data_IF_212407445691
#
_entry.id   IF_212407445691
#
_cell.length_a   1.000
_cell.length_b   1.000
_cell.length_c   1.000
_cell.angle_alpha   90.00
_cell.angle_beta   90.00
_cell.angle_gamma   90.00
#
_symmetry.space_group_name_H-M   'P 1'
#
loop_
_entity.id
_entity.type
_entity.pdbx_description
1 polymer ?
#
# COMPACT_ATOMS: atom_id res chain seq x y z
N UNK A 1 10.88 -18.45 -2.66
CA UNK A 1 10.56 -17.55 -3.46
C UNK A 1 8.96 -16.89 -3.31
N UNK A 2 8.75 -15.83 -2.12
CA UNK A 2 7.19 -15.68 -2.32
C UNK A 2 6.97 -14.40 -2.75
N UNK A 3 6.79 -14.14 -3.83
CA UNK A 3 6.64 -12.76 -4.45
C UNK A 3 5.03 -12.45 -3.72
N UNK A 4 4.74 -10.98 -3.49
CA UNK A 4 3.88 -10.89 -3.08
C UNK A 4 2.85 -9.03 -4.20
N UNK A 5 3.90 -8.66 -4.79
CA UNK A 5 3.52 -7.76 -5.47
C UNK A 5 3.96 -7.58 -6.95
N UNK A 6 3.41 -7.00 -7.87
CA UNK A 6 4.48 -6.66 -9.41
C UNK A 6 3.97 -5.38 -9.83
N UNK A 7 4.59 -4.45 -10.25
CA UNK A 7 4.42 -3.17 -10.80
C UNK A 7 5.33 -3.01 -12.27
N UNK A 8 4.61 -2.84 -13.38
CA UNK A 8 5.37 -2.49 -14.47
C UNK A 8 6.11 -1.07 -14.67
N UNK A 9 7.29 -1.01 -15.06
CA UNK A 9 7.98 -0.12 -15.07
C UNK A 9 8.02 0.35 -16.16
N UNK A 10 7.10 1.06 -16.66
CA UNK A 10 6.84 1.90 -18.16
C UNK A 10 7.89 2.65 -19.04
N UNK A 11 8.94 3.06 -18.37
CA UNK A 11 10.42 3.77 -18.79
C UNK A 11 11.15 3.00 -19.38
N UNK A 12 11.59 2.00 -18.52
CA UNK A 12 12.54 0.91 -19.06
C UNK A 12 11.47 -0.67 -19.74
N UNK A 13 10.27 -0.30 -19.93
CA UNK A 13 9.97 -1.82 -20.26
C UNK A 13 9.83 -3.42 -19.95
N UNK A 14 10.27 -2.90 -18.18
CA UNK A 14 10.86 -3.93 -16.96
C UNK A 14 9.44 -4.22 -16.22
N UNK A 15 9.48 -5.35 -15.47
CA UNK A 15 8.46 -5.53 -14.10
C UNK A 15 9.41 -5.30 -13.14
N UNK A 16 9.17 -4.60 -11.91
CA UNK A 16 9.50 -4.61 -10.77
C UNK A 16 8.71 -5.69 -9.81
N UNK A 17 9.07 -6.59 -9.29
CA UNK A 17 8.89 -7.79 -7.82
C UNK A 17 9.54 -7.09 -6.95
N UNK A 18 8.25 -7.63 -5.69
CA UNK A 18 8.56 -7.60 -4.86
C UNK A 18 8.78 -9.23 -3.82
N UNK A 19 9.90 -9.43 -4.07
CA UNK A 19 10.63 -10.88 -3.37
C UNK A 19 10.83 -10.99 -2.00
N UNK A 20 9.33 -10.90 -1.39
CA UNK A 20 9.55 -10.70 -0.25
C UNK A 20 10.24 -12.31 0.40
N UNK A 21 9.77 -13.44 -0.14
CA UNK A 21 10.64 -14.21 0.52
C UNK A 21 12.12 -14.28 0.57
N UNK A 22 12.75 -13.55 -0.60
CA UNK A 22 14.31 -13.44 -0.45
C UNK A 22 14.18 -11.92 0.28
N UNK A 23 13.40 -11.05 0.58
CA UNK A 23 13.64 -9.57 1.29
C UNK A 23 14.10 -9.06 0.61
N UNK A 24 13.69 -9.04 -0.62
CA UNK A 24 14.37 -7.57 -1.55
C UNK A 24 13.39 -7.54 -2.23
N UNK A 25 13.23 -6.46 -3.32
CA UNK A 25 12.72 -6.05 -4.45
C UNK A 25 13.40 -5.98 -5.72
N UNK A 26 13.13 -6.59 -6.70
CA UNK A 26 14.30 -6.47 -8.01
C UNK A 26 13.57 -6.07 -9.13
N UNK A 27 14.13 -6.13 -10.17
CA UNK A 27 13.84 -5.50 -11.41
C UNK A 27 13.76 -6.89 -12.87
N UNK A 28 13.32 -7.06 -13.31
CA UNK A 28 13.26 -7.80 -14.14
C UNK A 28 12.81 -7.44 -15.65
N UNK A 29 14.01 -7.55 -16.29
CA UNK A 29 14.10 -7.11 -17.99
C UNK A 29 15.00 -8.61 -18.71
N UNK A 30 14.18 -8.79 -20.00
CA UNK A 30 14.73 -9.63 -20.43
C UNK A 30 15.73 -10.91 -20.19
N UNK A 31 14.83 -11.52 -19.39
CA UNK A 31 15.44 -13.26 -18.49
C UNK A 31 16.59 -12.93 -17.46
N UNK A 32 16.87 -11.35 -17.45
CA UNK A 32 18.05 -11.28 -16.06
C UNK A 32 17.38 -10.42 -15.16
N UNK A 33 17.59 -10.88 -13.62
CA UNK A 33 17.46 -9.94 -12.60
C UNK A 33 18.46 -9.35 -12.21
N UNK A 34 18.07 -7.82 -11.47
CA UNK A 34 18.64 -6.91 -10.92
C UNK A 34 17.79 -6.69 -9.77
N UNK A 35 18.97 -6.80 -8.49
CA UNK A 35 18.19 -6.16 -7.70
C UNK A 35 18.31 -4.41 -6.91
N UNK A 36 17.16 -4.46 -6.97
CA UNK A 36 17.10 -2.69 -7.03
C UNK A 36 17.31 -2.69 -4.91
N UNK A 37 16.23 -3.04 -4.02
CA UNK A 37 16.08 -2.80 -2.50
C UNK A 37 16.50 -3.88 -2.10
N UNK A 38 17.55 -4.12 -0.89
CA UNK A 38 17.61 -5.55 -0.48
C UNK A 38 17.70 -5.32 1.00
N UNK A 39 17.04 -6.18 1.53
CA UNK A 39 16.90 -6.10 3.14
C UNK A 39 15.86 -5.59 4.12
N UNK A 40 14.55 -5.52 2.87
CA UNK A 40 12.98 -5.07 2.82
C UNK A 40 12.10 -6.28 3.00
N UNK A 41 11.54 -6.34 4.00
CA UNK A 41 9.93 -7.55 3.91
C UNK A 41 9.01 -6.51 3.01
N UNK A 42 9.09 -6.94 1.99
CA UNK A 42 8.36 -5.86 1.02
C UNK A 42 6.75 -6.58 0.70
N UNK A 43 6.15 -5.81 0.82
CA UNK A 43 4.35 -6.74 0.61
C UNK A 43 3.74 -5.52 -0.53
N UNK A 44 3.78 -4.54 -0.78
CA UNK A 44 3.22 -4.07 -1.69
C UNK A 44 3.96 -2.82 -2.66
N UNK A 45 4.32 -2.50 -3.97
CA UNK A 45 4.89 -1.80 -4.40
C UNK A 45 3.32 -0.34 -5.56
N UNK A 46 4.28 0.74 -5.21
CA UNK A 46 3.84 1.76 -6.38
C UNK A 46 4.88 2.25 -6.89
N UNK A 47 5.05 3.56 -8.15
CA UNK A 47 5.59 4.28 -8.62
C UNK A 47 4.77 4.91 -9.61
N UNK A 48 5.63 6.25 -8.87
CA UNK A 48 4.44 7.40 -9.70
C UNK A 48 5.34 8.26 -10.93
N UNK A 49 4.31 9.01 -11.49
CA UNK A 49 4.81 9.53 -12.80
C UNK A 49 6.10 10.19 -12.49
N UNK A 50 6.73 10.43 -11.46
CA UNK A 50 7.70 11.10 -10.76
C UNK A 50 9.03 9.90 -10.78
N UNK A 51 8.83 8.88 -10.89
CA UNK A 51 9.88 7.84 -10.94
C UNK A 51 10.57 7.68 -9.74
N UNK A 52 9.39 7.77 -8.54
CA UNK A 52 9.77 7.19 -6.84
C UNK A 52 9.13 5.53 -7.11
N UNK A 53 9.62 5.22 -6.84
CA UNK A 53 9.16 3.57 -6.09
C UNK A 53 8.99 3.52 -4.82
N UNK A 54 7.87 3.40 -4.54
CA UNK A 54 7.37 2.62 -3.23
C UNK A 54 7.48 2.28 -3.14
N UNK A 55 7.82 0.97 -1.71
CA UNK A 55 7.69 -0.07 -0.87
C UNK A 55 7.48 0.02 0.29
N UNK A 56 6.44 -0.92 0.89
CA UNK A 56 6.12 -1.27 1.86
C UNK A 56 6.64 -2.36 2.69
N UNK A 57 7.01 -1.70 4.13
CA UNK A 57 8.24 -2.75 4.77
C UNK A 57 6.99 -3.66 6.01
N UNK A 58 6.53 -4.77 5.95
CA UNK A 58 5.59 -5.54 6.79
C UNK A 58 6.01 -5.37 7.90
N UNK A 59 7.32 -5.48 8.08
CA UNK A 59 8.45 -6.05 9.24
C UNK A 59 8.31 -4.54 10.59
N UNK A 60 8.89 -3.14 9.61
CA UNK A 60 9.08 -1.89 10.33
C UNK A 60 7.68 -1.23 10.24
N UNK A 61 6.75 -1.70 9.69
CA UNK A 61 5.78 -0.82 9.92
C UNK A 61 5.15 0.56 9.13
N UNK A 62 5.82 0.52 8.20
CA UNK A 62 6.73 1.76 7.01
C UNK A 62 6.03 1.49 5.87
N UNK A 63 6.12 2.71 5.01
CA UNK A 63 6.24 2.90 3.25
C UNK A 63 7.15 3.68 3.36
N UNK A 64 8.62 3.25 2.32
CA UNK A 64 9.67 4.15 1.73
C UNK A 64 9.19 4.08 0.45
N UNK A 65 10.06 5.31 0.19
CA UNK A 65 10.42 5.82 -1.47
C UNK A 65 11.82 6.06 -1.36
N UNK A 66 12.07 5.49 -3.18
CA UNK A 66 13.15 5.65 -3.67
C UNK A 66 13.22 6.24 -4.99
N UNK A 67 13.90 7.14 -5.58
CA UNK A 67 14.40 7.93 -6.90
C UNK A 67 14.60 6.75 -7.37
N UNK A 68 14.01 6.23 -8.72
CA UNK A 68 14.35 5.10 -9.50
C UNK A 68 16.17 5.22 -10.36
N UNK A 69 16.80 4.25 -9.82
CA UNK A 69 18.17 4.59 -9.91
C UNK A 69 19.17 4.39 -9.02
N UNK A 70 18.31 5.14 -7.69
CA UNK A 70 19.00 5.81 -6.77
C UNK A 70 18.61 4.71 -5.11
N UNK A 71 19.43 3.82 -5.06
CA UNK A 71 19.19 2.77 -3.80
C UNK A 71 19.95 1.95 -3.13
N UNK A 72 21.26 3.38 -3.12
CA UNK A 72 22.72 2.94 -1.76
C UNK A 72 22.27 3.89 -0.96
N UNK A 73 20.68 4.60 -0.95
CA UNK A 73 20.58 4.83 0.58
C UNK A 73 19.27 4.15 1.60
N UNK A 74 18.61 4.64 2.30
CA UNK A 74 17.48 3.63 2.96
C UNK A 74 16.23 4.07 2.74
N UNK A 75 16.44 5.20 1.43
CA UNK A 75 15.00 5.34 1.50
C UNK A 75 14.65 6.82 2.18
N UNK A 76 13.38 7.46 1.79
CA UNK A 76 12.73 8.02 2.69
C UNK A 76 11.21 7.34 3.31
N UNK A 77 11.08 7.54 4.51
CA UNK A 77 9.90 7.34 4.92
C UNK A 77 8.58 8.57 4.63
N UNK A 78 7.56 7.85 3.68
CA UNK A 78 6.76 8.49 3.65
C UNK A 78 5.03 8.21 4.21
N UNK A 79 5.04 6.89 5.42
CA UNK A 79 4.29 6.44 5.74
C UNK A 79 4.40 5.78 7.10
N UNK A 80 3.96 6.17 8.39
CA UNK A 80 4.39 5.17 9.74
C UNK A 80 5.94 5.79 10.03
N UNK A 81 6.57 4.84 10.37
CA UNK A 81 7.72 4.58 10.92
C UNK A 81 8.23 5.24 12.48
N UNK A 82 6.42 5.81 12.88
CA UNK A 82 6.71 5.92 14.70
C UNK A 82 6.23 4.52 15.08
N UNK A 83 6.64 3.77 14.96
CA UNK A 83 6.94 1.99 15.66
C UNK A 83 5.50 1.22 14.81
N UNK A 84 5.35 0.00 15.51
CA UNK A 84 4.09 -0.50 15.33
C UNK A 84 2.96 0.04 16.48
N UNK A 85 1.85 0.41 15.69
CA UNK A 85 0.61 0.97 16.24
C UNK A 85 -0.34 0.88 15.45
N UNK A 86 -1.43 2.38 16.11
CA UNK A 86 -3.03 2.35 15.40
C UNK A 86 -2.94 4.13 15.63
N UNK A 87 -1.87 4.52 16.18
CA UNK A 87 -1.97 6.05 16.02
C UNK A 87 -1.93 6.61 14.58
N UNK A 88 -2.12 7.68 14.28
CA UNK A 88 -2.36 8.96 12.73
C UNK A 88 -0.73 8.44 12.35
N UNK A 89 0.20 8.12 12.94
CA UNK A 89 1.77 8.65 12.71
C UNK A 89 2.00 6.96 12.49
N UNK A 90 1.14 5.49 12.72
CA UNK A 90 1.88 5.07 12.81
C UNK A 90 0.93 3.62 11.76
N UNK A 91 1.86 2.90 11.91
CA UNK A 91 0.84 1.49 11.04
C UNK A 91 1.11 0.12 11.56
N UNK A 92 0.46 -0.95 11.56
CA UNK A 92 0.55 -2.14 11.90
C UNK A 92 0.71 -3.40 10.58
N UNK A 93 1.86 -4.06 10.19
CA UNK A 93 1.51 -4.66 9.18
C UNK A 93 0.89 -4.18 7.79
N UNK A 94 1.72 -3.17 7.21
CA UNK A 94 1.22 -2.54 5.66
C UNK A 94 1.43 -3.26 5.06
N UNK A 95 0.58 -3.47 3.88
CA UNK A 95 0.39 -4.35 2.55
C UNK A 95 0.32 -3.64 1.47
N UNK A 96 -0.67 -3.02 0.74
CA UNK A 96 -0.40 -2.30 -0.53
C UNK A 96 -0.30 -0.99 -0.35
N UNK A 97 -0.22 -0.14 -1.14
CA UNK A 97 -0.07 0.78 -1.57
C UNK A 97 -0.29 1.46 -2.88
N UNK A 98 -1.38 2.88 -2.96
CA UNK A 98 -1.36 3.66 -4.17
C UNK A 98 -0.87 4.66 -3.78
N UNK A 99 -0.72 4.93 -5.10
CA UNK A 99 -0.09 7.22 -4.93
C UNK A 99 -1.10 7.46 -5.97
N UNK A 100 -1.41 8.37 -5.50
CA UNK A 100 -2.16 9.49 -6.50
C UNK A 100 -1.58 10.52 -7.28
N UNK A 101 -2.09 11.60 -7.87
CA UNK A 101 -1.36 12.08 -9.00
C UNK A 101 -0.90 13.47 -7.85
N UNK A 102 -1.65 13.79 -6.60
CA UNK A 102 -0.79 14.96 -5.95
C UNK A 102 0.22 14.30 -5.02
N UNK A 103 0.61 13.04 -5.42
CA UNK A 103 2.10 12.11 -4.44
C UNK A 103 1.31 12.15 -3.14
N UNK A 104 0.37 11.93 -2.82
CA UNK A 104 -0.64 11.61 -1.69
C UNK A 104 -0.68 9.61 -1.80
N UNK A 105 -0.16 9.06 -0.13
CA UNK A 105 0.00 7.87 -0.38
C UNK A 105 -0.74 6.90 0.82
N UNK A 106 -1.42 6.30 -0.19
CA UNK A 106 -2.77 5.38 0.49
C UNK A 106 -2.28 4.19 0.74
N UNK A 107 -2.20 3.79 1.90
CA UNK A 107 -1.58 2.26 2.85
C UNK A 107 -2.54 1.40 3.25
N UNK A 108 -2.71 0.01 2.93
CA UNK A 108 -3.89 -0.61 3.52
C UNK A 108 -2.92 -1.20 4.86
N UNK A 109 -3.37 -0.50 5.71
CA UNK A 109 -2.61 -0.64 7.43
C UNK A 109 -3.37 -2.41 8.07
N UNK A 110 -3.34 -3.35 6.92
CA UNK A 110 -3.96 -4.36 7.30
C UNK A 110 -4.15 -4.79 8.93
N UNK A 111 -3.15 -4.89 10.00
CA UNK A 111 -3.59 -5.07 10.87
C UNK A 111 -4.60 -4.70 12.07
N UNK A 112 -4.95 -3.17 11.40
CA UNK A 112 -5.56 -2.26 12.15
C UNK A 112 -6.98 -2.06 11.51
N UNK A 113 -7.04 -3.09 10.17
CA UNK A 113 -8.53 -2.80 9.45
C UNK A 113 -8.71 -1.60 8.89
N UNK A 114 -7.72 -1.11 8.51
CA UNK A 114 -7.98 0.34 8.12
C UNK A 114 -7.12 0.75 7.06
N UNK A 115 -7.56 1.61 6.01
CA UNK A 115 -6.37 2.12 4.98
C UNK A 115 -6.19 3.76 5.65
N UNK A 116 -5.28 3.94 5.08
CA UNK A 116 -4.37 5.29 5.85
C UNK A 116 -4.11 6.07 4.76
N UNK A 117 -4.17 7.09 4.47
CA UNK A 117 -3.92 8.28 3.60
C UNK A 117 -2.78 9.03 4.15
N UNK A 118 -1.41 9.18 3.32
CA UNK A 118 -0.42 9.97 3.52
C UNK A 118 -0.84 11.39 2.69
N UNK A 119 -1.05 12.50 2.97
CA UNK A 119 -0.79 13.38 2.05
C UNK A 119 0.55 13.50 2.15
N UNK A 120 0.97 14.31 0.76
CA UNK A 120 2.27 14.69 0.69
C UNK A 120 2.94 15.28 1.91
N UNK A 121 4.16 14.75 2.57
CA UNK A 121 5.06 15.72 3.28
C UNK A 121 4.48 15.68 5.32
N UNK A 122 2.96 14.97 4.64
CA UNK A 122 2.56 15.31 5.95
C UNK A 122 3.09 14.14 7.23
N UNK A 123 3.04 14.46 8.37
CA UNK A 123 3.68 13.57 8.94
C UNK A 123 2.92 12.46 10.18
N UNK A 124 1.70 12.58 9.91
CA UNK A 124 0.23 11.89 10.13
C UNK A 124 -0.78 11.76 9.16
N UNK A 125 -1.10 10.23 9.03
CA UNK A 125 -2.30 10.24 8.37
C UNK A 125 -3.22 9.93 8.51
N UNK A 126 -4.74 10.02 7.84
CA UNK A 126 -5.86 9.55 8.16
C UNK A 126 -6.18 8.80 7.44
N UNK A 127 -7.27 8.13 8.31
CA UNK A 127 -8.20 7.12 8.34
C UNK A 127 -8.89 7.33 7.02
N UNK A 128 -9.11 6.44 6.12
CA UNK A 128 -10.28 6.89 5.08
C UNK A 128 -10.93 6.15 4.59
N UNK A 129 -10.67 4.85 5.33
CA UNK A 129 -11.29 3.55 4.89
C UNK A 129 -11.95 2.60 6.49
N UNK A 130 -12.63 2.09 6.87
CA UNK A 130 -12.49 0.92 8.43
C UNK A 130 -11.71 2.15 9.35
N UNK A 131 -11.00 1.18 9.77
CA UNK A 131 -10.81 1.80 11.10
C UNK A 131 -11.64 2.08 12.65
N UNK A 132 -12.73 1.06 12.30
CA UNK A 132 -13.59 0.94 13.48
C UNK A 132 -13.75 -0.58 14.13
N UNK A 133 -12.80 -1.32 13.79
CA UNK A 133 -12.47 -2.18 14.26
C UNK A 133 -12.87 -3.42 13.33
N UNK A 134 -11.92 -4.44 13.82
CA UNK A 134 -12.30 -5.70 12.49
C UNK A 134 -13.91 -6.03 12.53
N UNK A 135 -14.18 -6.14 11.51
CA UNK A 135 -15.99 -6.86 11.22
C UNK A 135 -16.01 -6.82 9.80
N UNK A 136 -17.90 -6.48 9.94
CA UNK A 136 -18.66 -6.68 8.64
C UNK A 136 -19.51 -5.47 8.02
N UNK A 137 -19.50 -4.51 9.13
CA UNK A 137 -20.59 -3.48 9.04
C UNK A 137 -19.76 -2.35 8.20
N UNK A 138 -20.54 -2.09 6.93
CA UNK A 138 -20.68 -1.09 6.21
C UNK A 138 -18.94 -0.39 6.46
N UNK A 139 -19.25 -0.05 7.80
CA UNK A 139 -17.85 1.36 8.51
C UNK A 139 -16.86 -0.11 8.86
N UNK A 140 -16.39 -1.49 8.63
CA UNK A 140 -15.68 -2.18 9.15
C UNK A 140 -14.82 -2.88 7.94
N UNK A 141 -13.78 -3.12 8.30
CA UNK A 141 -13.18 -4.08 7.35
C UNK A 141 -12.64 -5.27 8.03
N UNK A 142 -11.95 -6.15 7.13
CA UNK A 142 -11.29 -7.47 7.49
C UNK A 142 -10.51 -7.99 6.92
N UNK A 143 -8.90 -7.23 7.63
CA UNK A 143 -7.67 -7.81 6.91
C UNK A 143 -7.64 -7.46 5.38
N UNK A 144 -7.66 -6.37 4.94
CA UNK A 144 -7.85 -6.07 3.72
C UNK A 144 -6.67 -6.15 3.09
N UNK A 145 -7.06 -5.86 1.87
CA UNK A 145 -5.36 -5.75 0.76
C UNK A 145 -5.41 -4.88 0.29
N UNK A 146 -5.47 -4.77 -1.26
CA UNK A 146 -5.57 -3.98 -1.98
C UNK A 146 -6.49 -2.68 -2.02
N UNK A 147 -5.55 -1.57 -2.27
CA UNK A 147 -6.35 -0.18 -2.39
C UNK A 147 -6.44 0.29 -3.73
N UNK A 148 -7.05 1.19 -4.51
CA UNK A 148 -7.33 2.17 -5.48
C UNK A 148 -7.90 3.03 -5.13
N UNK A 149 -7.26 4.38 -5.50
CA UNK A 149 -8.33 5.50 -5.88
C UNK A 149 -8.66 6.34 -7.22
N UNK A 150 -10.12 6.49 -7.80
CA UNK A 150 -9.78 7.22 -8.86
C UNK A 150 -10.05 8.55 -8.82
N UNK A 151 -9.94 9.41 -10.37
CA UNK A 151 -9.80 10.31 -10.43
C UNK A 151 -11.09 11.26 -9.35
N UNK A 152 -11.74 10.36 -9.71
CA UNK A 152 -12.87 11.42 -8.66
C UNK A 152 -12.80 11.31 -6.78
N UNK A 153 -12.10 10.80 -6.48
CA UNK A 153 -11.22 10.26 -5.08
C UNK A 153 -12.59 9.64 -4.30
N UNK A 154 -12.79 8.72 -5.20
CA UNK A 154 -13.78 7.10 -4.51
C UNK A 154 -12.38 6.40 -4.44
N UNK A 155 -12.16 5.70 -3.00
CA UNK A 155 -11.54 4.56 -2.70
C UNK A 155 -12.12 3.18 -2.63
N UNK A 156 -11.47 2.45 -3.36
CA UNK A 156 -11.98 0.89 -3.34
C UNK A 156 -11.26 0.07 -2.50
N UNK A 157 -11.79 -0.41 -1.65
CA UNK A 157 -10.26 -1.65 -0.77
C UNK A 157 -10.89 -2.84 -1.17
N UNK A 158 -10.00 -4.14 -1.38
CA UNK A 158 -10.19 -5.26 -1.45
C UNK A 158 -10.37 -5.28 0.20
N UNK A 159 -11.84 -5.92 0.49
CA UNK A 159 -11.75 -6.22 1.87
C UNK A 159 -11.69 -7.98 2.31
N UNK A 160 -10.72 -8.18 1.77
CA UNK A 160 -10.23 -9.77 1.68
C UNK A 160 -11.04 -11.06 2.62
N UNK A 161 -11.17 -10.41 3.65
CA UNK A 161 -11.96 -12.15 5.06
C UNK A 161 -12.99 -11.84 4.57
N UNK A 162 -13.93 -10.52 4.32
CA UNK A 162 -14.63 -10.53 4.11
C UNK A 162 -15.37 -10.76 2.76
N UNK A 163 -14.72 -10.96 1.54
CA UNK A 163 -15.13 -11.32 0.15
C UNK A 163 -15.81 -10.21 -0.57
N UNK A 164 -14.88 -9.07 -0.50
CA UNK A 164 -16.03 -7.81 -1.23
C UNK A 164 -15.19 -7.31 -1.09
N UNK A 165 -15.43 -6.51 -2.30
CA UNK A 165 -15.18 -4.95 -2.71
C UNK A 165 -16.22 -3.68 -2.15
N UNK A 166 -14.97 -2.69 -1.29
CA UNK A 166 -16.11 -1.96 -0.95
C UNK A 166 -15.39 -0.57 -1.35
N UNK A 167 -16.05 0.61 -1.93
CA UNK A 167 -16.17 1.97 -1.80
C UNK A 167 -16.09 3.05 -1.24
N UNK A 168 -15.15 4.12 -0.54
CA UNK A 168 -15.81 5.10 0.06
C UNK A 168 -15.26 6.32 -0.68
N UNK A 169 -15.97 7.49 -0.42
CA UNK A 169 -15.70 8.68 -0.64
C UNK A 169 -14.70 9.41 0.41
N UNK A 170 -13.78 10.62 0.45
CA UNK A 170 -13.83 11.37 1.29
C UNK A 170 -14.55 12.14 2.14
N UNK A 171 -14.36 11.10 3.82
CA UNK A 171 -14.90 12.20 4.95
C UNK A 171 -16.40 10.77 4.72
N UNK A 172 -16.44 9.81 4.19
CA UNK A 172 -17.63 8.83 4.31
C UNK A 172 -17.50 8.01 6.31
N UNK A 173 -18.52 7.32 6.81
CA UNK A 173 -18.71 7.09 8.11
C UNK A 173 -18.86 5.81 7.71
N UNK A 174 -19.09 5.47 6.89
CA UNK A 174 -19.26 3.97 6.19
C UNK A 174 -19.12 3.73 4.69
N UNK A 175 -18.84 2.85 4.19
CA UNK A 175 -18.47 2.31 2.95
C UNK A 175 -19.71 1.89 1.97
N UNK A 176 -19.47 1.23 0.92
CA UNK A 176 -20.60 0.60 -0.02
C UNK A 176 -20.20 -0.48 -0.85
N UNK A 177 -20.82 -1.46 -0.96
CA UNK A 177 -20.37 -3.00 -1.36
C UNK A 177 -20.33 -2.62 -2.78
N UNK A 178 -19.57 -2.79 -3.26
CA UNK A 178 -19.24 -2.44 -5.11
C UNK A 178 -19.52 -4.08 -5.43
N UNK A 179 -18.74 -4.78 -5.36
CA UNK A 179 -18.82 -6.24 -5.51
C UNK A 179 -18.57 -7.16 -4.48
N UNK A 180 -19.21 -8.33 -4.42
CA UNK A 180 -19.01 -9.54 -3.85
C UNK A 180 -19.94 -9.51 -2.37
N UNK A 181 -19.53 -10.46 -1.21
CA UNK A 181 -20.47 -10.53 -0.08
C UNK A 181 -20.69 -11.50 0.05
N UNK A 182 -20.89 -12.01 1.38
CA UNK A 182 -21.56 -13.07 2.25
C UNK A 182 -22.62 -13.33 1.33
N UNK A 183 -23.21 -13.66 0.11
CA UNK A 183 -24.41 -13.86 -0.36
C UNK A 183 -24.89 -13.34 -2.13
N UNK A 184 -23.74 -13.07 -3.32
CA UNK A 184 -23.69 -12.53 -4.40
C UNK A 184 -22.36 -12.42 -4.99
#
# INVERSE_FOLDING_TARGET
NFPTDVIVDQQNHSIIVADQGNRRVIQWLNQTQKILIKNIDCHGLAMDKHGFLYVSDYVKNEVRRWKMGEYNNEGTIVAGGNRRGDRPNQLNGPTFIFVDEDQSVYVTDRKNDRVMEWRKDAKEGTVVAGGNGQGENLNQLFYPRGVIVDDLGQIYVADRRNQRVMCWCEGDKEGEIVVGGFGQ
#
